data_IF_002250696600
#
_entry.id   IF_002250696600
#
_cell.length_a   1.000
_cell.length_b   1.000
_cell.length_c   1.000
_cell.angle_alpha   90.00
_cell.angle_beta   90.00
_cell.angle_gamma   90.00
#
_symmetry.space_group_name_H-M   'P 1'
#
loop_
_entity.id
_entity.type
_entity.pdbx_description
1 polymer ?
#
# COMPACT_ATOMS: atom_id res chain seq x y z
N UNK A 1 -10.10 -0.91 15.88
CA UNK A 1 -10.28 -1.14 14.39
C UNK A 1 -10.81 -0.27 13.30
N UNK A 2 -9.62 0.25 12.45
CA UNK A 2 -10.25 0.78 11.32
C UNK A 2 -11.31 0.68 10.82
N UNK A 3 -12.60 1.61 10.69
CA UNK A 3 -13.66 1.41 9.62
C UNK A 3 -13.52 2.67 8.70
N UNK A 4 -12.41 2.75 8.06
CA UNK A 4 -12.41 3.64 6.95
C UNK A 4 -13.13 2.81 5.50
N UNK A 5 -13.85 3.40 4.98
CA UNK A 5 -14.70 2.76 3.79
C UNK A 5 -14.32 4.21 2.36
N UNK A 6 -14.22 3.03 1.28
CA UNK A 6 -14.32 3.85 0.12
C UNK A 6 -14.67 5.38 -0.24
N UNK A 7 -16.19 5.77 0.26
CA UNK A 7 -16.70 6.94 0.44
C UNK A 7 -15.65 8.20 1.52
N UNK A 8 -14.57 7.48 1.91
CA UNK A 8 -13.88 8.62 3.22
C UNK A 8 -12.48 9.13 2.13
N UNK A 9 -12.01 7.80 1.08
CA UNK A 9 -11.31 8.16 0.46
C UNK A 9 -11.58 9.14 -0.56
N UNK A 10 -13.46 8.96 -1.26
CA UNK A 10 -13.77 9.51 -2.28
C UNK A 10 -14.14 10.85 -2.02
N UNK A 11 -14.41 11.25 -1.10
CA UNK A 11 -15.18 13.12 -0.06
C UNK A 11 -13.24 13.38 0.07
N UNK A 12 -12.14 12.96 0.66
CA UNK A 12 -10.80 13.43 0.76
C UNK A 12 -10.40 13.53 -0.39
N UNK A 13 -10.65 13.08 -1.61
CA UNK A 13 -9.99 13.14 -3.08
C UNK A 13 -11.06 14.25 -3.73
N UNK A 14 -12.09 14.40 -3.12
CA UNK A 14 -12.97 15.15 -3.45
C UNK A 14 -12.45 16.77 -3.08
N UNK A 15 -12.27 16.71 -1.71
CA UNK A 15 -12.20 18.12 -0.97
C UNK A 15 -10.86 18.31 -0.87
N UNK A 16 -9.99 17.98 -1.29
CA UNK A 16 -8.12 18.21 -0.91
C UNK A 16 -7.49 18.56 -2.71
N UNK A 17 -8.97 17.79 -3.74
CA UNK A 17 -8.06 18.03 -5.27
C UNK A 17 -6.72 18.97 -5.04
N UNK A 18 -7.01 20.36 -5.12
CA UNK A 18 -6.01 21.30 -5.29
C UNK A 18 -4.75 21.62 -4.35
N UNK A 19 -4.92 20.37 -3.24
CA UNK A 19 -3.55 20.60 -2.69
C UNK A 19 -3.01 19.25 -2.33
N UNK A 20 -3.43 18.09 -2.68
CA UNK A 20 -2.98 16.58 -1.95
C UNK A 20 -3.64 15.37 -3.24
N UNK A 21 -3.20 14.72 -3.44
CA UNK A 21 -3.10 13.30 -4.19
C UNK A 21 -4.07 12.36 -3.16
N UNK A 22 -4.77 11.74 -3.35
CA UNK A 22 -5.39 10.49 -2.44
C UNK A 22 -5.46 9.54 -2.91
N UNK A 23 -5.15 8.03 -2.65
CA UNK A 23 -5.21 7.26 -2.67
C UNK A 23 -5.55 5.75 -1.62
N UNK A 24 -6.66 5.18 -2.19
CA UNK A 24 -7.56 4.29 -1.12
C UNK A 24 -6.09 2.84 -1.34
N UNK A 25 -6.15 1.79 0.10
CA UNK A 25 -5.60 0.84 -0.31
C UNK A 25 -5.94 -0.02 0.74
N UNK A 26 -5.88 -1.46 0.37
CA UNK A 26 -6.40 -2.84 1.54
C UNK A 26 -5.34 -3.47 1.41
N UNK A 27 -4.72 -3.86 2.82
CA UNK A 27 -3.82 -4.40 3.29
C UNK A 27 -3.88 -5.81 3.57
N UNK A 28 -3.58 -6.97 3.00
CA UNK A 28 -3.54 -8.23 3.92
C UNK A 28 -2.39 -8.84 3.86
N UNK A 29 -2.11 -9.87 4.52
CA UNK A 29 -1.06 -11.21 4.41
C UNK A 29 -1.01 -12.03 4.01
N UNK A 30 -0.64 -13.15 2.65
CA UNK A 30 -1.23 -13.94 2.05
C UNK A 30 0.42 -14.60 1.93
N UNK A 31 0.25 -15.71 1.55
CA UNK A 31 1.01 -17.08 1.29
C UNK A 31 1.01 -16.81 -0.60
N UNK A 32 2.02 -16.43 -1.65
CA UNK A 32 2.09 -16.80 -2.90
C UNK A 32 2.75 -18.25 -3.37
N UNK A 33 2.14 -18.71 -4.27
CA UNK A 33 3.21 -19.60 -4.69
C UNK A 33 3.73 -19.51 -6.18
N UNK A 34 4.93 -19.96 -6.49
CA UNK A 34 5.26 -20.31 -8.38
C UNK A 34 5.66 -21.30 -8.27
N UNK A 35 5.24 -22.31 -9.09
CA UNK A 35 5.83 -23.81 -9.24
C UNK A 35 5.97 -24.44 -7.77
N UNK A 36 7.21 -24.93 -7.16
CA UNK A 36 6.85 -25.55 -6.01
C UNK A 36 7.58 -24.67 -4.74
N UNK A 37 7.80 -23.00 -5.44
CA UNK A 37 8.35 -22.19 -4.54
C UNK A 37 6.81 -21.86 -3.59
N UNK A 38 7.14 -21.94 -1.99
CA UNK A 38 6.24 -20.76 -1.13
C UNK A 38 6.92 -19.36 -1.02
N UNK A 39 5.77 -18.30 -1.31
CA UNK A 39 6.52 -17.14 -0.13
C UNK A 39 5.73 -16.46 0.74
N UNK A 40 5.55 -16.95 2.44
CA UNK A 40 4.74 -16.59 2.72
C UNK A 40 4.70 -15.40 3.93
N UNK A 41 3.63 -15.10 4.54
CA UNK A 41 3.07 -13.63 5.05
C UNK A 41 3.71 -12.45 4.39
N UNK A 42 3.43 -12.64 3.01
CA UNK A 42 3.81 -11.15 1.94
C UNK A 42 2.70 -10.36 2.04
N UNK A 43 3.06 -9.01 2.08
CA UNK A 43 2.18 -8.25 2.16
C UNK A 43 1.63 -7.87 0.76
N UNK A 44 0.18 -8.30 0.62
CA UNK A 44 -0.58 -8.01 -0.44
C UNK A 44 -1.26 -7.07 -0.83
N UNK A 45 -0.75 -5.62 -0.89
CA UNK A 45 -2.08 -4.59 -1.09
C UNK A 45 -2.62 -4.32 -3.09
N UNK A 46 -3.88 -4.38 -2.69
CA UNK A 46 -4.94 -4.03 -3.18
C UNK A 46 -5.14 -2.26 -3.22
N UNK A 47 -4.59 -1.70 -4.27
CA UNK A 47 -4.47 -0.23 -4.60
C UNK A 47 -4.78 0.05 -6.08
N UNK A 48 -5.77 1.38 -5.78
CA UNK A 48 -5.70 2.15 -7.30
C UNK A 48 -4.70 2.44 -7.84
N UNK A 49 -4.95 2.95 -9.23
CA UNK A 49 -3.96 3.08 -9.93
C UNK A 49 -2.82 4.46 -10.24
N UNK A 50 -3.24 4.97 -8.99
CA UNK A 50 -3.09 6.46 -9.03
C UNK A 50 -1.84 6.10 -7.58
N UNK A 51 -2.06 5.25 -7.19
CA UNK A 51 -1.25 4.48 -5.50
C UNK A 51 0.18 4.82 -6.17
N UNK A 52 0.93 4.38 -7.00
CA UNK A 52 2.10 4.66 -7.11
C UNK A 52 2.83 6.08 -7.29
N UNK A 53 1.81 7.21 -7.67
CA UNK A 53 2.06 8.87 -7.76
C UNK A 53 2.17 8.95 -6.66
N UNK A 54 0.87 8.70 -5.75
CA UNK A 54 1.18 9.09 -3.90
C UNK A 54 1.99 8.48 -3.30
N UNK A 55 2.76 7.46 -3.52
CA UNK A 55 3.58 7.12 -2.77
C UNK A 55 4.77 6.76 -3.28
N UNK A 56 5.10 7.38 -4.54
CA UNK A 56 6.45 7.85 -4.98
C UNK A 56 6.98 6.13 -5.51
N UNK A 57 6.24 5.23 -5.93
CA UNK A 57 6.93 3.79 -6.21
C UNK A 57 7.27 4.01 -7.57
N UNK A 58 8.51 3.38 -7.37
CA UNK A 58 9.50 2.99 -8.84
C UNK A 58 9.72 1.96 -9.10
N UNK A 59 9.25 1.38 -10.33
CA UNK A 59 9.32 0.19 -11.13
C UNK A 59 10.91 0.15 -12.41
N UNK A 60 11.06 -0.96 -11.61
CA UNK A 60 12.28 -1.23 -12.44
C UNK A 60 12.67 -2.24 -13.86
N UNK A 61 11.22 -2.74 -13.47
CA UNK A 61 10.69 -3.92 -14.18
C UNK A 61 9.35 -3.90 -15.40
N UNK A 62 8.93 -3.87 -16.89
CA UNK A 62 7.14 -3.97 -16.54
C UNK A 62 6.76 -2.29 -16.90
N UNK A 63 5.77 -2.29 -15.98
CA UNK A 63 4.74 -1.36 -16.03
C UNK A 63 3.91 -1.56 -14.86
N UNK A 64 3.26 -0.33 -14.05
CA UNK A 64 2.12 -0.53 -13.33
C UNK A 64 0.72 -1.36 -13.72
N UNK A 65 -0.05 -1.31 -13.12
CA UNK A 65 -1.61 -1.71 -14.10
C UNK A 65 -2.34 -0.44 -14.18
N UNK A 66 -3.42 -0.04 -14.95
CA UNK A 66 -3.94 0.60 -15.22
C UNK A 66 -5.67 0.08 -14.92
N UNK A 67 -6.55 0.86 -14.85
CA UNK A 67 -8.32 0.73 -14.77
C UNK A 67 -8.78 -0.33 -15.38
N UNK A 68 -7.61 -0.96 -16.70
CA UNK A 68 -8.82 -2.01 -17.55
C UNK A 68 -8.07 -3.11 -17.56
N UNK A 69 -6.71 -3.66 -16.04
CA UNK A 69 -5.99 -4.84 -16.16
C UNK A 69 -7.24 -5.25 -14.90
N UNK A 70 -6.39 -6.68 -15.22
CA UNK A 70 -7.30 -7.43 -14.25
C UNK A 70 -6.57 -8.72 -14.01
N UNK A 71 -7.10 -9.12 -12.87
CA UNK A 71 -5.90 -10.18 -12.37
C UNK A 71 -4.80 -10.21 -12.85
N UNK A 72 -3.51 -9.17 -12.28
CA UNK A 72 -2.44 -8.61 -12.80
C UNK A 72 -1.73 -8.17 -11.63
N UNK A 73 -0.36 -8.84 -11.31
CA UNK A 73 0.09 -7.66 -9.83
C UNK A 73 1.39 -7.37 -10.66
N UNK A 74 2.30 -6.73 -9.46
CA UNK A 74 3.62 -5.92 -9.65
C UNK A 74 4.16 -6.25 -8.34
N UNK A 75 4.90 -6.69 -8.50
CA UNK A 75 5.84 -7.07 -6.74
C UNK A 75 7.23 -6.16 -6.31
N UNK A 76 7.33 -6.55 -5.31
CA UNK A 76 8.83 -5.67 -4.59
C UNK A 76 10.00 -6.86 -4.73
N UNK A 77 10.85 -6.34 -4.40
CA UNK A 77 12.17 -7.16 -4.50
C UNK A 77 12.56 -8.38 -3.99
N UNK A 78 11.69 -8.27 -2.75
CA UNK A 78 12.39 -9.27 -2.13
C UNK A 78 11.36 -10.55 -2.61
N UNK A 79 9.85 -10.42 -2.66
CA UNK A 79 8.81 -11.21 -3.53
C UNK A 79 9.67 -11.96 -5.02
N UNK A 80 10.13 -10.82 -5.75
CA UNK A 80 10.97 -11.31 -7.00
C UNK A 80 11.81 -12.56 -6.93
N UNK A 81 12.64 -12.16 -5.46
CA UNK A 81 14.19 -12.87 -5.53
C UNK A 81 13.91 -14.22 -4.55
N UNK A 82 12.90 -13.86 -3.92
CA UNK A 82 12.38 -15.54 -2.82
C UNK A 82 11.54 -16.45 -4.13
N UNK A 83 10.46 -16.21 -5.20
CA UNK A 83 9.63 -16.73 -6.19
C UNK A 83 10.50 -16.90 -7.57
N UNK A 84 11.27 -15.53 -8.12
CA UNK A 84 12.15 -16.24 -9.19
C UNK A 84 13.74 -16.30 -9.32
N UNK A 85 14.06 -16.03 -8.18
CA UNK A 85 15.55 -15.64 -8.19
C UNK A 85 16.33 -14.52 -9.10
N UNK A 86 16.88 -14.90 -10.29
CA UNK A 86 17.68 -14.54 -11.36
C UNK A 86 16.50 -14.57 -12.65
N UNK A 87 15.48 -15.22 -12.06
CA UNK A 87 14.43 -16.16 -13.48
C UNK A 87 13.84 -14.48 -14.15
N UNK A 88 13.54 -15.17 -15.48
CA UNK A 88 12.76 -13.93 -16.14
C UNK A 88 10.80 -13.72 -15.19
N UNK A 89 10.38 -12.98 -14.95
CA UNK A 89 9.84 -12.88 -13.67
C UNK A 89 8.50 -11.95 -14.55
N UNK A 90 8.89 -10.86 -15.35
CA UNK A 90 7.67 -10.35 -15.95
C UNK A 90 6.88 -10.84 -16.63
N UNK A 91 5.41 -10.93 -17.10
CA UNK A 91 5.11 -12.29 -17.85
C UNK A 91 4.18 -13.57 -16.88
N UNK A 92 5.25 -14.38 -16.22
CA UNK A 92 4.45 -14.91 -15.02
C UNK A 92 3.72 -14.80 -14.45
N UNK A 93 3.03 -16.19 -14.37
CA UNK A 93 2.09 -16.23 -13.57
C UNK A 93 2.22 -16.75 -11.99
N UNK A 94 1.45 -16.47 -11.00
CA UNK A 94 1.62 -16.80 -9.50
C UNK A 94 0.34 -16.46 -8.57
N UNK A 95 0.01 -17.66 -8.25
CA UNK A 95 -0.86 -17.82 -6.68
C UNK A 95 -0.73 -16.62 -5.94
N UNK A 96 -1.48 -15.74 -6.15
CA UNK A 96 -1.91 -15.35 -4.39
C UNK A 96 -3.24 -15.83 -3.73
N UNK A 97 -2.91 -16.33 -2.27
CA UNK A 97 -4.40 -17.21 -1.92
C UNK A 97 -4.93 -17.99 -2.80
N UNK A 98 -5.02 -18.64 -3.70
CA UNK A 98 -5.53 -19.14 -4.36
C UNK A 98 -6.38 -18.62 -5.56
N UNK A 99 -5.91 -17.38 -6.10
CA UNK A 99 -6.03 -16.75 -7.49
C UNK A 99 -4.78 -16.73 -8.21
N UNK A 100 -4.61 -16.87 -9.05
CA UNK A 100 -3.32 -16.45 -10.41
C UNK A 100 -3.47 -15.13 -11.03
N UNK A 101 -2.46 -14.95 -10.57
CA UNK A 101 -2.23 -13.32 -11.36
C UNK A 101 -0.92 -13.09 -12.27
N UNK A 102 -1.04 -12.36 -13.13
CA UNK A 102 0.15 -12.30 -14.68
C UNK A 102 1.27 -11.18 -13.28
N UNK A 103 1.81 -11.47 -13.49
CA UNK A 103 3.32 -10.43 -13.15
C UNK A 103 3.79 -9.58 -14.16
N UNK A 104 3.40 -8.31 -14.29
CA UNK A 104 3.49 -6.89 -15.18
C UNK A 104 4.49 -6.08 -14.93
N UNK A 105 5.12 -5.88 -13.52
CA UNK A 105 6.10 -5.19 -13.45
C UNK A 105 6.99 -5.87 -12.09
N UNK A 106 7.54 -5.25 -12.04
CA UNK A 106 8.34 -5.38 -10.49
C UNK A 106 9.26 -3.80 -10.03
N UNK A 107 8.98 -3.51 -8.79
CA UNK A 107 9.48 -2.10 -8.01
C UNK A 107 10.82 -2.56 -7.53
N UNK A 108 11.43 -1.13 -7.76
CA UNK A 108 12.91 -1.27 -7.17
C UNK A 108 12.61 -1.29 -5.58
N UNK A 109 14.40 -1.67 -5.57
CA UNK A 109 14.29 -1.88 -3.92
C UNK A 109 13.62 -0.45 -2.67
N UNK A 110 13.36 -0.80 -1.84
CA UNK A 110 12.81 0.36 -1.00
C UNK A 110 13.37 0.37 0.36
N UNK A 111 14.04 -1.33 0.41
CA UNK A 111 14.54 -1.44 1.87
C UNK A 111 13.68 -2.24 2.85
N UNK A 112 14.34 -2.07 4.19
CA UNK A 112 13.69 -2.23 5.40
C UNK A 112 13.82 -1.20 6.40
N UNK A 113 12.44 -0.99 7.07
CA UNK A 113 12.36 0.19 7.78
C UNK A 113 12.04 -0.58 9.27
N UNK A 114 12.73 0.11 10.24
CA UNK A 114 12.70 -0.72 11.51
C UNK A 114 12.50 -2.71 11.28
N UNK A 115 12.69 -3.48 11.02
CA UNK A 115 12.83 -4.49 10.30
C UNK A 115 11.53 -5.07 9.89
N UNK A 116 10.91 -4.21 9.26
CA UNK A 116 9.61 -4.83 8.40
C UNK A 116 10.30 -4.40 6.88
N UNK A 117 10.57 -5.60 6.05
CA UNK A 117 10.89 -5.35 4.77
C UNK A 117 9.46 -4.80 3.70
N UNK A 118 9.83 -3.54 3.23
CA UNK A 118 8.78 -3.17 2.46
C UNK A 118 9.14 -4.04 0.69
N UNK A 119 9.83 -4.40 0.96
CA UNK A 119 10.06 -5.04 -0.86
C UNK A 119 9.66 -6.49 -0.74
N UNK A 120 9.02 -6.77 1.06
CA UNK A 120 8.18 -8.19 0.82
C UNK A 120 6.90 -7.40 0.31
N UNK A 121 6.38 -7.44 -0.76
CA UNK A 121 5.36 -6.95 -0.87
C UNK A 121 4.48 -7.34 -2.01
N UNK A 122 3.52 -7.04 -2.76
CA UNK A 122 2.93 -7.49 -4.23
C UNK A 122 1.54 -6.63 -4.17
N UNK A 123 1.40 -6.03 -4.85
CA UNK A 123 0.21 -5.02 -5.45
C UNK A 123 -0.61 -5.35 -6.75
N UNK A 124 -1.83 -5.43 -5.84
CA UNK A 124 -2.66 -5.78 -6.94
C UNK A 124 -4.22 -4.82 -7.44
N UNK A 125 -4.80 -4.82 -8.77
CA UNK A 125 -5.65 -3.98 -8.38
C UNK A 125 -6.88 -3.85 -7.33
N UNK A 126 -7.50 -2.75 -6.82
CA UNK A 126 -7.90 -2.81 -5.94
C UNK A 126 -9.68 -3.82 -6.01
N UNK A 127 -10.11 -3.38 -7.15
CA UNK A 127 -10.79 -4.25 -7.20
C UNK A 127 -11.32 -5.84 -7.29
N UNK A 128 -9.72 -6.33 -7.72
CA UNK A 128 -9.35 -7.54 -8.05
C UNK A 128 -9.41 -7.64 -6.39
N UNK A 129 -8.70 -7.12 -5.29
CA UNK A 129 -8.70 -7.70 -3.97
C UNK A 129 -10.19 -7.61 -3.66
N UNK A 130 -10.71 -6.64 -3.56
CA UNK A 130 -12.34 -6.74 -3.02
C UNK A 130 -12.70 -7.81 -3.27
N UNK A 131 -13.06 -8.38 -4.83
CA UNK A 131 -13.63 -9.54 -4.85
C UNK A 131 -12.81 -10.72 -4.16
N UNK A 132 -11.85 -11.13 -4.14
CA UNK A 132 -10.77 -12.23 -3.87
C UNK A 132 -11.12 -12.29 -2.24
N UNK A 133 -10.98 -11.03 -1.75
CA UNK A 133 -11.15 -11.36 -0.16
C UNK A 133 -12.57 -10.76 0.22
N UNK A 134 -13.64 -10.56 -0.12
CA UNK A 134 -15.02 -10.12 -0.21
C UNK A 134 -15.12 -9.13 1.13
N UNK A 135 -14.01 -7.84 0.86
CA UNK A 135 -14.11 -6.84 1.81
C UNK A 135 -13.89 -5.31 1.22
N UNK A 136 -14.83 -4.53 1.47
CA UNK A 136 -14.99 -3.09 1.51
C UNK A 136 -14.63 -2.19 2.27
N UNK A 137 -13.76 -2.48 2.98
CA UNK A 137 -13.07 -1.57 4.15
C UNK A 137 -11.75 -1.42 3.83
N UNK A 138 -11.41 -0.18 4.13
CA UNK A 138 -9.94 0.02 3.49
C UNK A 138 -9.36 -0.13 5.26
N UNK A 139 -7.73 -0.52 5.15
CA UNK A 139 -7.17 -0.78 5.88
C UNK A 139 -6.35 0.84 5.91
N UNK A 140 -6.08 1.93 4.53
CA UNK A 140 -5.40 2.74 4.84
C UNK A 140 -5.94 3.90 3.56
N UNK A 141 -5.88 4.99 3.76
CA UNK A 141 -5.63 6.12 2.65
C UNK A 141 -4.76 7.08 3.14
N UNK A 142 -3.68 6.76 1.59
CA UNK A 142 -2.76 7.57 1.59
C UNK A 142 -2.60 8.72 0.92
N UNK A 143 -2.36 9.83 1.41
CA UNK A 143 -2.35 11.25 0.88
C UNK A 143 -1.09 12.01 0.87
N UNK A 144 -0.77 12.90 -0.28
CA UNK A 144 0.35 13.00 -0.87
C UNK A 144 -0.12 14.48 -0.98
N UNK A 145 0.80 15.04 -0.08
CA UNK A 145 0.47 16.74 0.04
C UNK A 145 1.40 17.38 -1.41
N UNK A 146 0.99 18.48 -1.96
CA UNK A 146 1.40 19.14 -3.05
C UNK A 146 2.77 19.54 -3.07
N UNK A 147 3.43 20.04 -1.49
CA UNK A 147 4.43 20.35 -1.36
C UNK A 147 4.45 19.75 0.54
N UNK A 148 5.72 20.19 0.68
CA UNK A 148 6.17 20.05 2.06
C UNK A 148 5.42 20.84 3.13
N UNK A 149 5.60 22.14 2.85
CA UNK A 149 4.67 23.12 3.54
C UNK A 149 3.51 23.18 4.00
N UNK A 150 2.90 22.13 2.66
CA UNK A 150 1.17 21.98 3.07
C UNK A 150 0.66 20.79 3.99
N UNK A 151 1.93 20.10 4.40
CA UNK A 151 1.43 18.72 4.78
C UNK A 151 0.69 19.03 5.99
N UNK A 152 1.04 20.09 7.10
CA UNK A 152 0.28 20.19 8.31
C UNK A 152 -1.13 20.84 7.75
N UNK A 153 -1.15 21.03 7.23
CA UNK A 153 -2.79 22.08 6.83
C UNK A 153 -3.33 20.47 6.26
N UNK A 154 -2.79 19.84 5.18
CA UNK A 154 -3.75 18.45 5.10
C UNK A 154 -4.15 17.56 5.45
N UNK A 155 -3.11 17.29 6.69
CA UNK A 155 -3.12 16.70 7.96
C UNK A 155 -4.56 17.14 8.36
N UNK A 156 -4.78 18.65 9.05
CA UNK A 156 -5.54 19.23 9.86
C UNK A 156 -6.98 18.82 8.91
N UNK A 157 -7.13 19.33 7.82
CA UNK A 157 -8.21 19.40 6.42
C UNK A 157 -8.49 17.85 6.66
N UNK A 158 -7.44 16.89 6.16
CA UNK A 158 -8.37 15.26 6.43
C UNK A 158 -8.64 14.56 7.78
N UNK A 159 -7.92 15.24 8.63
CA UNK A 159 -8.91 15.00 10.19
C UNK A 159 -9.76 15.47 10.21
N UNK A 160 -10.14 16.47 9.67
CA UNK A 160 -11.43 17.61 10.25
C UNK A 160 -12.84 16.63 8.98
N UNK A 161 -12.32 16.36 8.13
CA UNK A 161 -13.37 15.78 6.81
C UNK A 161 -13.61 14.08 7.74
N UNK A 162 -12.73 13.80 7.99
CA UNK A 162 -13.27 12.30 8.76
C UNK A 162 -13.91 12.21 9.96
N UNK A 163 -13.61 13.48 11.08
CA UNK A 163 -14.23 13.46 12.00
C UNK A 163 -15.67 13.82 11.56
N UNK A 164 -16.31 14.20 10.44
CA UNK A 164 -17.16 14.52 10.25
C UNK A 164 -18.67 13.32 10.23
N UNK A 165 -17.12 12.15 10.11
CA UNK A 165 -18.51 10.62 10.01
C UNK A 165 -17.87 9.54 11.17
N UNK A 166 -16.76 9.81 11.19
CA UNK A 166 -15.75 8.97 12.12
C UNK A 166 -15.72 9.55 13.51
N UNK A 167 -15.35 9.19 14.52
CA UNK A 167 -15.16 9.35 15.81
C UNK A 167 -13.62 9.64 15.95
N UNK A 168 -12.61 10.21 17.13
CA UNK A 168 -11.32 10.12 16.83
C UNK A 168 -10.41 9.63 17.64
N UNK A 169 -11.43 7.94 18.26
CA UNK A 169 -10.91 6.53 18.37
C UNK A 169 -10.88 5.49 17.32
N UNK A 170 -11.29 6.15 16.36
CA UNK A 170 -11.95 4.98 14.57
C UNK A 170 -10.92 5.51 13.70
N UNK A 171 -9.84 6.72 14.07
CA UNK A 171 -9.03 6.97 12.63
C UNK A 171 -7.99 7.39 13.34
N UNK A 172 -7.02 7.43 12.98
CA UNK A 172 -5.99 8.55 13.16
C UNK A 172 -5.16 8.83 11.72
N UNK A 173 -4.88 10.35 11.35
CA UNK A 173 -3.90 10.53 10.72
C UNK A 173 -2.69 11.33 11.08
N UNK A 174 -1.38 10.46 10.35
CA UNK A 174 -0.16 10.40 10.72
C UNK A 174 0.68 11.08 9.13
N UNK A 175 1.60 12.15 9.62
CA UNK A 175 2.76 12.31 8.55
C UNK A 175 3.59 11.04 8.92
N UNK A 176 4.89 11.04 7.78
CA UNK A 176 5.73 10.09 7.75
C UNK A 176 6.76 10.74 8.83
N UNK A 177 6.91 11.94 8.91
CA UNK A 177 7.84 12.51 10.64
C UNK A 177 7.12 11.96 11.79
N UNK A 178 6.05 12.34 12.01
CA UNK A 178 5.48 11.40 13.04
C UNK A 178 5.51 9.83 13.30
N UNK A 179 5.30 9.26 12.67
CA UNK A 179 5.44 7.97 12.52
C UNK A 179 6.87 7.63 12.87
N UNK A 180 7.70 8.35 12.26
CA UNK A 180 9.51 7.85 12.62
C UNK A 180 9.56 8.23 14.03
N UNK A 181 9.26 9.60 14.32
CA UNK A 181 9.34 10.24 15.67
C UNK A 181 8.65 9.52 16.95
N UNK A 182 7.17 8.98 16.69
CA UNK A 182 6.74 8.43 17.31
C UNK A 182 7.70 6.59 17.59
N UNK A 183 8.41 6.36 16.40
CA UNK A 183 8.83 4.97 16.49
C UNK A 183 10.19 5.24 17.10
N UNK A 184 11.48 5.84 17.35
CA UNK A 184 12.19 6.30 17.53
C UNK A 184 11.89 6.71 19.26
N UNK A 185 10.77 7.20 20.20
CA UNK A 185 10.66 7.64 21.26
C UNK A 185 10.46 5.93 22.01
N UNK A 186 9.92 5.14 21.43
CA UNK A 186 9.62 3.65 22.01
C UNK A 186 11.21 2.89 21.55
N UNK A 187 11.82 3.09 20.33
CA UNK A 187 13.20 2.49 20.32
C UNK A 187 14.41 2.69 21.56
N UNK A 188 14.29 4.01 21.87
CA UNK A 188 14.77 4.95 22.85
C UNK A 188 14.91 4.25 23.96
N UNK A 189 13.39 4.15 24.39
CA UNK A 189 13.19 3.53 26.20
C UNK A 189 13.51 2.23 25.80
N UNK A 190 13.23 1.09 24.96
CA UNK A 190 13.81 -0.08 25.30
C UNK A 190 15.41 -0.11 25.18
N UNK A 191 15.92 0.89 24.24
CA UNK A 191 17.17 0.81 24.41
C UNK A 191 17.59 0.88 26.22
N UNK A 192 17.21 1.70 26.65
CA UNK A 192 17.60 2.39 27.72
C UNK A 192 17.27 1.33 28.99
N UNK A 193 16.94 0.02 28.98
CA UNK A 193 16.14 -1.06 29.49
C UNK A 193 17.27 -2.19 29.87
#
# INVERSE_FOLDING_TARGET
MTVLEFKDAVNLRSKLASEAQVSAAIQRNATLKFGNKLDKGVAVFGVETTYPQVISLKLTEGRFFNQSDRKVAVIGTTVKNNLFGEGKTTGQIIDVAGIKYTVIGVLGPRGAIFGIDLDNSIYIPISSSQKQFGIDRLNTIYISANSADSVKDVQQKATNLLKKRLSEDEFTVQTQEQTLSTISQVTGVLSLA
#
